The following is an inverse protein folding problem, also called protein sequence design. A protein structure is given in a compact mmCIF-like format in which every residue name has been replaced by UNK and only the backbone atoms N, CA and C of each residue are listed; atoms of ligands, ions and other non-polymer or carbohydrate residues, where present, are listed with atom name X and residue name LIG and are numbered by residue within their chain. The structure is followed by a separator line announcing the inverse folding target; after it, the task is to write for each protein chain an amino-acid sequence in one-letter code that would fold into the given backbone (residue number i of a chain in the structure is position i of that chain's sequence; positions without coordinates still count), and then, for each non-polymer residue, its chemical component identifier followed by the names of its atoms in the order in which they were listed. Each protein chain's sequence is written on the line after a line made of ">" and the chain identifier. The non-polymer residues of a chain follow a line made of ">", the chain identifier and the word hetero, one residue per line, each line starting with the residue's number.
data_IF_517767344924
#
_entry.id   IF_517767344924
#
_cell.length_a   1.000
_cell.length_b   1.000
_cell.length_c   1.000
_cell.angle_alpha   90.00
_cell.angle_beta   90.00
_cell.angle_gamma   90.00
#
_symmetry.space_group_name_H-M   'P 1'
#
loop_
_entity.id
_entity.type
_entity.pdbx_description
1 polymer ?
#
# COMPACT_ATOMS: atom_id res chain seq x y z
N UNK A 1 -1.08 -1.69 29.18
CA UNK A 1 -0.09 -0.82 30.04
C UNK A 1 1.33 -0.13 29.27
N UNK A 2 1.46 -0.85 27.96
CA UNK A 2 2.13 0.32 27.04
C UNK A 2 1.73 1.33 26.34
N UNK A 3 0.28 1.28 25.51
CA UNK A 3 -0.35 2.84 25.56
C UNK A 3 -0.71 3.63 26.46
N UNK A 4 -0.56 3.38 27.83
CA UNK A 4 -0.99 4.46 28.38
C UNK A 4 0.70 5.30 29.23
N UNK A 5 1.38 4.47 29.25
CA UNK A 5 3.06 5.13 29.70
C UNK A 5 3.51 5.95 28.30
N UNK A 6 3.16 5.66 27.01
CA UNK A 6 3.41 5.92 25.85
C UNK A 6 2.44 7.88 26.34
N UNK A 7 1.35 7.31 25.94
CA UNK A 7 0.66 8.79 25.84
C UNK A 7 0.93 9.81 27.43
N UNK A 8 1.23 9.40 28.48
CA UNK A 8 1.47 10.29 29.43
C UNK A 8 3.04 11.05 29.09
N UNK A 9 3.98 10.23 28.47
CA UNK A 9 5.23 10.96 28.12
C UNK A 9 4.92 12.38 26.72
N UNK A 10 3.83 11.72 25.88
CA UNK A 10 3.50 12.48 24.69
C UNK A 10 2.81 13.96 25.15
N UNK A 11 1.97 13.63 26.24
CA UNK A 11 1.06 14.52 26.68
C UNK A 11 2.06 15.60 27.71
N UNK A 12 2.46 15.15 28.49
CA UNK A 12 4.07 16.23 29.27
C UNK A 12 4.97 17.09 27.88
N UNK A 13 4.86 16.54 26.84
CA UNK A 13 6.34 17.19 26.02
C UNK A 13 5.38 18.40 25.54
N UNK A 14 4.38 18.87 24.94
CA UNK A 14 3.57 19.84 24.79
C UNK A 14 3.85 20.39 23.09
N UNK A 15 5.00 19.79 22.50
CA UNK A 15 5.53 20.34 21.01
C UNK A 15 5.97 18.81 20.14
N UNK A 16 4.20 17.90 20.30
CA UNK A 16 4.47 16.71 19.18
C UNK A 16 3.24 16.42 18.58
N UNK A 17 3.40 16.84 17.17
CA UNK A 17 2.38 16.30 16.10
C UNK A 17 2.55 15.00 15.34
N UNK A 18 1.50 14.21 16.06
CA UNK A 18 1.13 12.97 15.41
C UNK A 18 0.04 12.69 14.09
N UNK A 19 1.07 12.38 13.28
CA UNK A 19 -0.16 12.30 11.75
C UNK A 19 -0.76 10.66 12.07
N UNK A 20 -2.01 10.89 11.93
CA UNK A 20 -2.32 9.52 11.54
C UNK A 20 -3.15 9.13 10.40
N UNK A 21 -3.04 7.71 10.30
CA UNK A 21 -3.05 7.67 8.84
C UNK A 21 -4.43 6.98 8.50
N UNK A 22 -5.57 6.99 9.38
CA UNK A 22 -6.25 6.63 8.84
C UNK A 22 -7.72 7.37 10.04
N UNK A 23 -8.80 7.37 9.40
CA UNK A 23 -9.92 7.81 10.32
C UNK A 23 -9.73 6.85 11.97
N UNK A 24 -10.12 6.02 12.00
CA UNK A 24 -10.53 5.34 13.49
C UNK A 24 -9.05 5.35 14.20
N UNK A 25 -7.84 5.23 13.81
CA UNK A 25 -6.92 5.68 14.40
C UNK A 25 -6.60 7.30 15.26
N UNK A 26 -7.09 8.19 14.18
CA UNK A 26 -7.29 9.51 14.57
C UNK A 26 -8.28 9.42 16.04
N UNK A 27 -9.56 9.39 15.26
CA UNK A 27 -10.19 9.30 16.41
C UNK A 27 -10.09 8.49 17.73
N UNK A 28 -9.18 7.44 17.83
CA UNK A 28 -8.46 7.16 18.93
C UNK A 28 -7.69 7.65 19.60
N UNK A 29 -6.33 8.87 18.57
CA UNK A 29 -5.75 9.55 19.32
C UNK A 29 -5.98 10.98 19.69
N UNK A 30 -7.42 11.20 19.45
CA UNK A 30 -7.94 12.32 19.95
C UNK A 30 -8.48 12.12 21.92
N UNK A 31 -9.00 10.83 21.51
CA UNK A 31 -9.32 10.26 22.81
C UNK A 31 -8.20 10.25 23.95
N UNK A 32 -6.99 9.95 23.03
CA UNK A 32 -5.68 9.68 24.57
C UNK A 32 -4.09 10.90 24.30
N UNK A 33 -4.28 11.02 23.01
CA UNK A 33 -2.98 12.45 23.41
C UNK A 33 -3.90 13.93 23.01
N UNK A 34 -4.72 14.25 23.97
CA UNK A 34 -4.81 15.63 23.98
C UNK A 34 -4.24 16.87 24.12
N UNK A 35 -2.93 16.69 24.53
CA UNK A 35 -2.03 17.38 24.40
C UNK A 35 -1.28 17.82 23.11
N UNK A 36 -1.36 16.41 22.21
CA UNK A 36 -0.45 16.62 20.85
C UNK A 36 -1.45 17.80 20.27
N UNK A 37 -0.52 17.83 19.02
CA UNK A 37 -1.40 17.83 17.99
C UNK A 37 -1.73 16.92 16.78
N UNK A 38 -2.72 16.80 16.25
CA UNK A 38 -3.15 15.35 15.84
C UNK A 38 -3.24 16.18 13.99
N UNK A 39 -3.18 15.46 13.16
CA UNK A 39 -3.16 15.67 11.76
C UNK A 39 -3.56 14.46 11.26
N UNK A 40 -4.51 13.92 10.56
CA UNK A 40 -5.22 13.07 9.67
C UNK A 40 -4.51 13.26 8.12
N UNK A 41 -3.64 12.35 8.10
CA UNK A 41 -3.14 12.23 6.29
C UNK A 41 -2.51 10.96 6.07
N UNK A 42 -2.64 10.44 4.51
CA UNK A 42 -2.16 9.36 4.43
C UNK A 42 -1.05 8.70 4.93
N UNK A 43 -0.53 7.80 4.27
CA UNK A 43 0.44 6.98 4.71
C UNK A 43 1.64 7.81 3.43
N UNK A 44 2.90 8.33 4.31
CA UNK A 44 4.24 9.55 3.99
C UNK A 44 4.10 8.56 2.47
N UNK A 45 4.54 7.02 2.25
CA UNK A 45 5.04 6.28 1.21
C UNK A 45 4.04 6.66 -0.27
N UNK A 46 2.82 7.39 -0.04
CA UNK A 46 1.67 7.54 -0.59
C UNK A 46 2.46 9.01 -1.63
N UNK A 47 3.28 9.40 -1.26
CA UNK A 47 3.73 10.40 -1.77
C UNK A 47 4.83 10.27 -2.90
N UNK A 48 5.25 9.47 -2.91
CA UNK A 48 5.71 8.90 -4.13
C UNK A 48 5.00 8.37 -5.41
N UNK A 49 4.04 8.35 -5.21
CA UNK A 49 2.81 7.94 -6.33
C UNK A 49 2.96 9.06 -7.18
N UNK A 50 3.11 8.39 -8.73
CA UNK A 50 2.99 9.60 -9.96
C UNK A 50 4.59 10.32 -9.67
N UNK A 51 5.75 10.07 -8.59
CA UNK A 51 6.64 10.89 -9.05
C UNK A 51 7.88 9.94 -9.93
N UNK A 52 7.54 9.11 -10.51
CA UNK A 52 8.41 8.18 -11.68
C UNK A 52 7.46 7.39 -12.49
N UNK A 53 8.09 7.39 -13.67
CA UNK A 53 6.98 6.93 -14.57
C UNK A 53 7.89 5.35 -15.23
N UNK A 54 7.41 4.08 -14.77
CA UNK A 54 8.47 2.96 -15.39
C UNK A 54 7.32 2.51 -17.05
N UNK A 55 8.12 2.64 -17.58
CA UNK A 55 8.12 2.40 -18.77
C UNK A 55 8.20 0.45 -19.50
N UNK A 56 8.18 -0.29 -18.49
CA UNK A 56 8.46 -1.94 -18.42
C UNK A 56 7.66 -2.33 -19.47
N UNK A 57 7.93 -3.64 -20.26
CA UNK A 57 7.03 -4.80 -21.09
C UNK A 57 6.35 -5.27 -19.95
N UNK A 58 5.10 -4.87 -19.67
CA UNK A 58 3.99 -5.38 -18.60
C UNK A 58 3.36 -6.91 -19.02
N UNK A 59 3.31 -7.95 -18.18
CA UNK A 59 2.93 -9.07 -18.23
C UNK A 59 2.67 -10.09 -16.88
N UNK A 60 1.53 -10.61 -16.86
CA UNK A 60 0.82 -11.53 -15.70
C UNK A 60 0.08 -10.68 -14.75
N UNK A 61 0.31 -11.38 -13.50
CA UNK A 61 -0.59 -10.88 -12.14
C UNK A 61 1.03 -11.02 -11.31
N UNK A 62 0.82 -10.12 -10.15
CA UNK A 62 1.71 -10.16 -9.00
C UNK A 62 1.11 -10.61 -8.10
N UNK A 63 0.98 -11.94 -7.13
CA UNK A 63 0.66 -11.84 -5.96
C UNK A 63 1.59 -11.13 -4.76
N UNK A 64 1.04 -10.01 -4.59
CA UNK A 64 2.19 -9.50 -3.37
C UNK A 64 1.08 -10.02 -1.51
N UNK A 65 1.38 -11.15 -1.62
CA UNK A 65 0.09 -11.47 -0.22
C UNK A 65 1.57 -11.95 1.08
N UNK A 66 0.82 -11.61 1.71
CA UNK A 66 0.89 -11.51 3.02
C UNK A 66 1.64 -13.58 3.87
N UNK A 67 2.27 -13.88 4.03
CA UNK A 67 3.23 -14.98 4.07
C UNK A 67 4.02 -15.58 5.63
N UNK A 68 3.87 -14.72 6.77
CA UNK A 68 3.94 -14.65 8.20
C UNK A 68 2.61 -14.88 8.94
N UNK A 69 3.14 -15.02 10.20
CA UNK A 69 1.99 -15.64 11.14
C UNK A 69 0.93 -14.82 11.27
N UNK A 70 0.92 -13.68 10.58
CA UNK A 70 -0.20 -12.78 10.89
C UNK A 70 -1.10 -12.96 8.91
N UNK A 71 -0.90 -14.22 8.61
CA UNK A 71 -1.36 -13.95 6.94
C UNK A 71 -2.77 -14.28 7.27
N UNK A 72 -3.45 -13.89 6.77
CA UNK A 72 -5.00 -13.92 6.65
C UNK A 72 -5.38 -14.80 5.86
N UNK A 73 -4.76 -15.41 4.61
CA UNK A 73 -5.31 -16.33 3.82
C UNK A 73 -4.41 -17.41 3.98
N UNK A 74 -4.98 -18.76 3.88
CA UNK A 74 -3.64 -19.89 3.54
C UNK A 74 -3.04 -19.91 2.42
N UNK A 75 -1.97 -20.84 2.43
CA UNK A 75 -1.28 -20.61 1.22
C UNK A 75 -2.28 -21.39 0.37
N UNK A 76 -2.74 -22.56 0.46
CA UNK A 76 -3.47 -23.44 -0.61
C UNK A 76 -4.91 -22.37 -0.43
N UNK A 77 -5.54 -21.64 -0.23
CA UNK A 77 -6.69 -20.52 -0.65
C UNK A 77 -5.78 -19.94 -1.70
N UNK A 78 -4.62 -19.07 -1.64
CA UNK A 78 -3.93 -18.24 -2.62
C UNK A 78 -3.83 -19.06 -4.12
N UNK A 79 -3.49 -20.29 -4.03
CA UNK A 79 -2.54 -21.10 -4.75
C UNK A 79 -4.39 -21.25 -5.95
N UNK A 80 -5.53 -21.96 -5.03
CA UNK A 80 -6.39 -21.98 -5.84
C UNK A 80 -6.80 -21.00 -6.70
N UNK A 81 -7.01 -19.63 -5.97
CA UNK A 81 -7.30 -18.33 -6.75
C UNK A 81 -6.20 -18.20 -7.75
N UNK A 82 -4.88 -18.47 -7.52
CA UNK A 82 -3.87 -18.12 -8.77
C UNK A 82 -4.22 -19.54 -9.96
N UNK A 83 -4.40 -20.13 -9.97
CA UNK A 83 -5.24 -21.58 -10.59
C UNK A 83 -6.45 -20.99 -11.10
N UNK A 84 -7.07 -20.33 -11.04
CA UNK A 84 -8.40 -20.15 -11.97
C UNK A 84 -7.48 -19.14 -12.92
N UNK A 85 -6.02 -18.77 -13.52
CA UNK A 85 -5.88 -17.68 -13.64
C UNK A 85 -4.50 -18.57 -15.10
N UNK A 86 -5.03 -20.15 -15.40
CA UNK A 86 -3.99 -21.17 -15.93
C UNK A 86 -3.36 -20.50 -17.37
N UNK A 87 -3.79 -19.80 -18.08
CA UNK A 87 -3.85 -18.60 -19.33
C UNK A 87 -2.94 -17.82 -18.98
N UNK A 88 -2.52 -17.30 -17.78
CA UNK A 88 -1.94 -15.69 -17.68
C UNK A 88 -0.45 -16.44 -16.35
N UNK A 89 0.66 -15.77 -16.81
CA UNK A 89 1.57 -16.26 -15.78
C UNK A 89 1.20 -15.16 -14.40
N UNK A 90 1.73 -15.77 -13.38
CA UNK A 90 1.48 -15.46 -11.72
C UNK A 90 2.65 -15.35 -11.18
N UNK A 91 2.97 -14.77 -10.66
CA UNK A 91 4.40 -14.78 -9.59
C UNK A 91 3.71 -14.55 -8.35
N UNK A 92 4.50 -14.65 -7.32
CA UNK A 92 4.06 -14.41 -5.87
C UNK A 92 5.55 -13.54 -4.86
N UNK A 93 4.93 -12.67 -4.62
CA UNK A 93 5.81 -12.03 -3.61
C UNK A 93 5.17 -11.36 -2.05
N UNK A 94 6.24 -10.68 -1.06
CA UNK A 94 5.56 -9.97 -0.58
C UNK A 94 6.73 -8.99 0.04
N UNK A 95 5.84 -7.65 0.99
CA UNK A 95 6.43 -6.74 1.09
C UNK A 95 7.61 -7.12 1.84
N UNK A 96 7.98 -8.03 2.62
CA UNK A 96 8.51 -8.25 3.63
C UNK A 96 10.14 -8.88 2.89
N UNK A 97 11.46 -8.07 2.91
CA UNK A 97 12.34 -8.82 2.14
C UNK A 97 12.96 -8.94 3.41
N UNK A 98 13.55 -10.67 2.70
CA UNK A 98 14.86 -11.51 4.07
C UNK A 98 16.28 -10.47 3.93
N UNK A 99 16.47 -9.40 4.35
CA UNK A 99 17.58 -9.18 3.95
C UNK A 99 18.36 -8.76 5.28
N UNK A 100 19.49 -9.16 5.60
CA UNK A 100 19.58 -8.29 7.24
C UNK A 100 20.08 -6.81 6.98
N UNK A 101 19.28 -6.54 8.49
CA UNK A 101 19.49 -5.11 8.32
C UNK A 101 20.92 -4.41 8.47
N UNK A 102 22.08 -4.86 8.61
CA UNK A 102 23.29 -4.33 8.46
C UNK A 102 23.44 -4.41 6.78
N UNK A 103 23.22 -5.33 6.14
CA UNK A 103 22.78 -4.97 4.70
C UNK A 103 22.08 -3.71 3.93
N UNK A 104 20.98 -3.62 4.81
CA UNK A 104 20.23 -2.49 4.45
C UNK A 104 20.82 -1.33 4.39
N UNK A 105 21.11 -1.01 6.06
CA UNK A 105 21.72 0.07 6.30
C UNK A 105 22.83 0.29 5.52
N UNK A 106 23.90 0.07 4.80
CA UNK A 106 24.69 0.02 3.93
C UNK A 106 24.83 0.96 2.97
N UNK A 107 25.46 2.22 3.37
CA UNK A 107 25.59 3.12 1.77
C UNK A 107 24.59 3.21 1.33
N UNK A 108 23.94 2.94 -0.12
CA UNK A 108 22.99 3.43 -0.63
C UNK A 108 22.26 2.18 -0.96
N UNK A 109 22.26 1.17 0.02
CA UNK A 109 21.52 0.06 -0.39
C UNK A 109 19.91 0.14 -0.43
N UNK A 110 19.58 0.73 0.77
CA UNK A 110 18.46 0.93 1.08
C UNK A 110 17.20 1.60 0.17
N UNK A 111 18.02 2.74 -0.85
CA UNK A 111 17.42 3.48 -2.16
C UNK A 111 17.69 2.54 -3.43
N UNK A 112 18.72 1.89 -3.59
CA UNK A 112 18.37 0.51 -4.72
C UNK A 112 17.35 -0.32 -4.60
N UNK A 113 17.49 -1.02 -2.98
CA UNK A 113 16.04 -2.13 -2.98
C UNK A 113 14.76 -1.70 -3.09
N UNK A 114 14.25 -0.03 -3.09
CA UNK A 114 13.07 0.44 -2.92
C UNK A 114 12.92 0.50 -4.64
N UNK A 115 13.98 1.10 -5.21
CA UNK A 115 14.04 0.82 -6.83
C UNK A 115 13.41 -0.81 -7.22
N UNK A 116 14.57 -1.53 -6.59
CA UNK A 116 14.02 -2.83 -7.26
C UNK A 116 13.04 -3.35 -7.42
N UNK A 117 12.36 -2.77 -6.28
CA UNK A 117 10.94 -3.76 -5.23
C UNK A 117 9.63 -2.91 -6.16
N UNK A 118 10.16 -1.10 -6.95
CA UNK A 118 9.48 -0.81 -7.67
C UNK A 118 9.32 -1.02 -9.27
N UNK A 119 10.44 -1.30 -9.93
CA UNK A 119 10.79 -2.02 -11.02
C UNK A 119 10.34 -3.55 -10.91
N UNK A 120 10.28 -4.42 -9.87
CA UNK A 120 9.68 -5.61 -10.00
C UNK A 120 8.21 -5.36 -10.57
N UNK A 121 7.24 -4.39 -9.26
CA UNK A 121 5.90 -4.54 -9.39
C UNK A 121 5.45 -3.56 -10.96
N UNK A 122 6.50 -3.22 -11.44
CA UNK A 122 5.94 -2.52 -12.87
C UNK A 122 6.26 -3.46 -14.14
N UNK A 123 7.04 -4.67 -13.64
CA UNK A 123 6.52 -5.62 -15.21
C UNK A 123 5.54 -6.50 -14.67
N UNK A 124 4.04 -6.13 -14.27
CA UNK A 124 3.07 -6.92 -14.16
C UNK A 124 2.29 -5.75 -14.83
N UNK A 125 1.17 -6.63 -15.16
CA UNK A 125 0.01 -5.58 -15.42
C UNK A 125 -1.05 -5.65 -14.65
N UNK A 126 -0.81 -6.23 -13.30
CA UNK A 126 -1.94 -6.31 -12.49
C UNK A 126 -0.98 -6.93 -10.83
N UNK A 127 -1.71 -6.11 -10.15
CA UNK A 127 -0.78 -6.65 -8.69
C UNK A 127 -2.51 -7.00 -7.26
N UNK A 128 -2.18 -8.50 -7.41
CA UNK A 128 -3.20 -8.92 -6.10
C UNK A 128 -2.63 -8.70 -4.82
N UNK A 129 -3.46 -8.02 -3.82
CA UNK A 129 -2.39 -7.74 -2.30
C UNK A 129 -3.55 -8.22 -1.20
N UNK A 130 -2.74 -8.75 0.05
CA UNK A 130 -3.79 -8.41 1.24
C UNK A 130 -1.97 -7.20 2.02
N UNK A 131 -1.60 -6.29 1.53
CA UNK A 131 -0.90 -5.57 1.90
C UNK A 131 -1.35 -4.50 1.77
N UNK A 132 -1.19 -3.26 2.72
CA UNK A 132 -1.46 -2.03 2.35
C UNK A 132 -0.11 -0.99 1.75
N UNK A 133 1.13 -1.62 2.17
CA UNK A 133 1.99 -1.47 1.35
C UNK A 133 1.87 -1.88 0.17
N UNK A 134 2.00 -2.84 -0.16
CA UNK A 134 1.90 -3.88 -1.56
C UNK A 134 0.70 -2.69 -2.58
N UNK A 135 -0.41 -2.73 -2.00
CA UNK A 135 -1.08 -1.51 -2.63
C UNK A 135 -0.37 -0.10 -2.84
N UNK A 136 0.36 0.85 -1.89
CA UNK A 136 1.28 1.47 -2.22
C UNK A 136 2.61 1.78 -3.55
N UNK A 137 3.12 0.10 -3.23
CA UNK A 137 4.09 0.11 -4.14
C UNK A 137 3.48 -0.42 -6.00
N UNK A 138 2.47 -0.89 -5.69
CA UNK A 138 1.56 -1.42 -6.76
C UNK A 138 1.38 -0.32 -7.32
N UNK A 139 0.89 1.42 -6.96
CA UNK A 139 0.51 2.90 -7.54
C UNK A 139 1.57 3.46 -7.74
N UNK A 140 2.78 3.40 -6.84
CA UNK A 140 4.44 3.67 -7.06
C UNK A 140 4.60 3.41 -8.83
N UNK A 141 4.74 2.10 -8.66
CA UNK A 141 5.12 1.78 -9.99
C UNK A 141 4.10 1.57 -10.83
N UNK A 142 3.11 2.20 -11.33
CA UNK A 142 1.95 2.59 -12.15
C UNK A 142 1.50 1.12 -12.36
N UNK A 143 1.42 0.15 -11.69
CA UNK A 143 0.40 -1.07 -11.87
C UNK A 143 -0.94 -0.75 -10.77
N UNK A 144 -2.22 -1.18 -11.54
CA UNK A 144 -3.11 -1.32 -11.10
C UNK A 144 -3.00 -2.41 -9.92
N UNK A 145 -4.09 -2.28 -9.20
CA UNK A 145 -4.14 -3.29 -8.08
C UNK A 145 -5.66 -3.78 -7.44
N UNK A 146 -5.72 -5.07 -7.62
CA UNK A 146 -7.07 -5.30 -6.64
C UNK A 146 -6.58 -5.62 -4.98
N UNK A 147 -7.29 -4.92 -4.08
CA UNK A 147 -6.83 -5.07 -2.49
C UNK A 147 -8.16 -6.03 -1.95
N UNK A 148 -7.42 -7.05 -1.71
CA UNK A 148 -8.46 -8.01 -0.98
C UNK A 148 -8.55 -8.02 0.33
N UNK A 149 -9.89 -8.04 1.11
CA UNK A 149 -10.00 -8.46 2.03
C UNK A 149 -8.49 -9.27 3.59
N UNK A 150 -8.87 -8.26 4.23
CA UNK A 150 -8.20 -9.16 5.77
C UNK A 150 -8.60 -8.89 6.90
N UNK A 151 -7.95 -8.99 8.09
CA UNK A 151 -8.55 -8.85 9.65
C UNK A 151 -8.37 -7.58 9.74
N UNK A 152 -7.52 -6.82 9.11
CA UNK A 152 -7.13 -5.78 9.50
C UNK A 152 -8.03 -4.28 9.11
N UNK A 153 -8.37 -3.54 9.92
CA UNK A 153 -9.46 -2.44 9.03
C UNK A 153 -8.27 -1.59 8.13
N UNK A 154 -6.82 -1.51 8.50
CA UNK A 154 -6.31 -0.80 7.47
C UNK A 154 -6.48 -1.12 6.34
N UNK A 155 -6.57 -1.67 5.57
CA UNK A 155 -6.77 -2.14 4.29
C UNK A 155 -7.50 -1.22 4.07
N UNK A 156 -9.32 -1.82 4.34
CA UNK A 156 -10.50 -0.77 3.77
C UNK A 156 -10.33 0.15 4.32
N UNK A 157 -9.59 0.96 5.51
CA UNK A 157 -9.25 2.55 5.78
C UNK A 157 -8.56 3.06 5.00
N UNK A 158 -7.50 2.32 4.28
CA UNK A 158 -6.10 2.85 3.67
C UNK A 158 -6.84 3.24 2.19
N UNK A 159 -7.64 2.21 1.13
CA UNK A 159 -8.15 2.50 0.26
C UNK A 159 -9.13 3.34 0.24
N UNK A 160 -9.74 4.45 1.14
CA UNK A 160 -10.58 5.68 1.00
C UNK A 160 -9.59 6.65 0.85
N UNK A 161 -8.77 6.63 1.20
CA UNK A 161 -7.70 7.87 -0.03
C UNK A 161 -7.67 8.21 -1.03
N UNK A 162 -7.97 6.83 -1.43
CA UNK A 162 -7.42 6.97 -3.24
C UNK A 162 -8.61 8.10 -3.88
N UNK A 163 -8.07 8.77 -4.70
CA UNK A 163 -9.64 9.34 -5.14
C UNK A 163 -10.30 8.60 -6.27
N UNK A 164 -11.19 9.16 -6.76
CA UNK A 164 -12.16 8.68 -8.18
C UNK A 164 -11.44 8.84 -9.31
N UNK A 165 -10.00 9.50 -9.44
CA UNK A 165 -8.60 9.31 -10.73
C UNK A 165 -8.41 8.30 -10.52
N UNK A 166 -8.31 7.29 -9.21
CA UNK A 166 -7.29 6.20 -8.99
C UNK A 166 -8.34 4.79 -9.51
N UNK A 167 -9.47 5.10 -9.73
CA UNK A 167 -11.05 4.10 -9.71
C UNK A 167 -10.15 2.94 -10.51
N UNK A 168 -9.79 3.46 -11.40
CA UNK A 168 -9.11 2.33 -12.67
C UNK A 168 -7.99 1.42 -12.51
N UNK A 169 -7.18 2.10 -10.90
CA UNK A 169 -5.91 1.41 -10.58
C UNK A 169 -6.41 1.11 -9.42
N UNK A 170 -7.21 0.79 -8.43
CA UNK A 170 -7.34 0.45 -7.61
C UNK A 170 -8.86 -0.32 -7.03
N UNK A 171 -8.75 -1.46 -7.20
CA UNK A 171 -10.28 -2.34 -6.60
C UNK A 171 -10.01 -2.88 -5.47
N UNK A 172 -11.09 -3.03 -4.73
CA UNK A 172 -11.33 -3.55 -3.18
C UNK A 172 -12.26 -4.75 -3.70
N UNK A 173 -11.81 -5.85 -3.49
CA UNK A 173 -12.49 -7.39 -3.05
C UNK A 173 -12.69 -7.68 -1.71
N UNK A 174 -13.89 -7.38 -1.59
CA UNK A 174 -13.84 -7.69 -0.27
C UNK A 174 -14.48 -9.39 -0.22
N UNK A 175 -14.34 -10.06 -1.00
CA UNK A 175 -13.92 -11.43 -0.94
C UNK A 175 -13.39 -12.06 -2.44
N UNK A 176 -12.50 -13.27 -1.83
CA UNK A 176 -11.83 -13.48 -2.68
C UNK A 176 -12.32 -13.93 -4.38
N UNK A 177 -14.03 -14.50 -4.15
CA UNK A 177 -14.60 -15.06 -5.36
C UNK A 177 -14.61 -13.87 -6.14
N UNK A 178 -14.89 -12.55 -5.83
CA UNK A 178 -14.88 -11.22 -6.61
C UNK A 178 -13.59 -10.78 -7.81
N UNK A 179 -12.44 -11.53 -7.38
CA UNK A 179 -11.11 -11.16 -8.01
C UNK A 179 -11.16 -11.90 -9.35
N UNK A 180 -11.54 -12.92 -9.94
CA UNK A 180 -11.85 -13.03 -11.25
C UNK A 180 -12.61 -12.00 -12.17
N UNK A 181 -13.26 -11.67 -11.86
CA UNK A 181 -14.37 -10.46 -12.11
C UNK A 181 -13.28 -9.13 -12.13
N UNK A 182 -12.65 -8.87 -11.14
CA UNK A 182 -12.33 -7.68 -11.38
C UNK A 182 -11.04 -7.57 -11.99
N UNK A 183 -10.06 -8.48 -12.08
CA UNK A 183 -9.00 -9.50 -12.78
C UNK A 183 -9.29 -8.54 -14.73
N UNK A 184 -11.02 -9.68 -14.59
CA UNK A 184 -10.79 -9.57 -16.31
C UNK A 184 -11.42 -8.14 -16.49
N UNK A 185 -11.84 -7.06 -15.55
CA UNK A 185 -12.35 -6.11 -16.12
C UNK A 185 -10.64 -5.04 -16.32
N UNK A 186 -9.87 -5.12 -15.27
CA UNK A 186 -8.93 -4.10 -15.18
C UNK A 186 -7.91 -4.93 -16.78
N UNK A 187 -8.06 -5.87 -16.73
CA UNK A 187 -6.77 -6.12 -17.83
C UNK A 187 -7.79 -6.15 -19.68
N UNK A 188 -8.87 -6.05 -19.31
CA UNK A 188 -9.86 -5.77 -20.64
C UNK A 188 -9.57 -4.57 -21.11
N UNK A 189 -9.34 -3.46 -20.14
CA UNK A 189 -8.94 -2.14 -19.92
C UNK A 189 -8.29 -1.02 -21.01
N UNK A 190 -8.33 -1.04 -22.41
CA UNK A 190 -7.61 -0.63 -23.50
C UNK A 190 -6.98 0.59 -22.91
N UNK A 191 -8.08 1.72 -22.03
CA UNK A 191 -7.65 2.77 -22.01
C UNK A 191 -6.48 3.05 -20.69
N UNK A 192 -5.90 2.11 -19.88
CA UNK A 192 -5.25 2.35 -18.72
C UNK A 192 -3.81 2.58 -19.20
N UNK A 193 -3.18 3.92 -18.69
CA UNK A 193 -2.16 4.06 -19.34
C UNK A 193 -0.99 3.80 -18.79
N UNK A 194 -1.17 3.21 -17.12
CA UNK A 194 0.24 2.51 -16.47
C UNK A 194 1.02 4.13 -15.66
N UNK A 195 -0.04 5.03 -15.87
CA UNK A 195 0.58 6.17 -15.10
C UNK A 195 -0.02 6.68 -14.20
N UNK A 196 0.45 7.21 -13.21
CA UNK A 196 -0.68 7.91 -12.10
C UNK A 196 -0.37 9.46 -11.85
N UNK A 197 -1.49 10.20 -11.89
CA UNK A 197 -0.53 11.89 -11.77
C UNK A 197 -0.15 11.73 -10.04
N UNK A 198 0.70 12.75 -9.45
CA UNK A 198 1.47 12.71 -8.21
C UNK A 198 0.16 13.48 -6.63
N UNK A 199 -0.81 13.01 -7.47
CA UNK A 199 -1.81 13.38 -6.49
C UNK A 199 -1.38 13.75 -4.74
N UNK A 200 -0.94 12.61 -4.37
CA UNK A 200 -0.49 12.68 -2.66
C UNK A 200 0.01 13.75 -2.64
N UNK A 201 1.18 13.79 -3.32
CA UNK A 201 2.54 14.99 -3.25
C UNK A 201 1.74 16.39 -3.71
N UNK A 202 0.80 16.70 -4.59
CA UNK A 202 0.42 17.98 -4.35
C UNK A 202 -0.75 18.37 -3.67
N UNK A 203 -0.79 17.53 -3.22
CA UNK A 203 -2.99 17.92 -2.48
C UNK A 203 -2.71 17.86 -0.88
N UNK A 204 -1.63 16.89 -0.46
CA UNK A 204 -1.03 16.74 1.09
C UNK A 204 0.13 17.20 1.33
N UNK A 205 1.57 16.50 0.76
CA UNK A 205 3.01 16.19 1.47
C UNK A 205 3.31 18.40 0.75
N UNK A 206 3.36 18.29 -0.25
CA UNK A 206 3.99 19.97 -0.48
C UNK A 206 3.31 20.70 0.27
N UNK A 207 2.12 21.19 0.63
CA UNK A 207 1.58 21.70 1.95
C UNK A 207 2.01 21.16 3.50
N UNK A 208 2.12 20.16 3.51
CA UNK A 208 2.37 19.60 5.20
C UNK A 208 4.04 20.56 6.24
N UNK A 209 5.12 21.14 5.70
CA UNK A 209 5.68 21.49 6.17
C UNK A 209 4.96 22.89 6.61
N UNK A 210 4.44 23.60 6.43
CA UNK A 210 3.67 24.87 6.77
C UNK A 210 2.63 24.50 7.32
N UNK A 211 2.11 23.15 7.65
CA UNK A 211 1.09 22.88 8.87
C UNK A 211 1.87 22.15 10.08
N UNK A 212 3.46 21.74 9.95
CA UNK A 212 4.36 21.66 11.11
C UNK A 212 4.20 22.57 11.80
#
# INVERSE_FOLDING_TARGET
>A
MKKKKIATIFNKHGKITLCCRDELSYQNAQKIFVNCRLLLYPDIVTSLIGSKHYTNNRQGILFCMRNDIEAFYKVETIQKLRDKFENITTEMTDTTISIPYSIINEGSNREKLLIEIFEQFSKYKLVITDRYHGTIFSLIAGTPVIVVSSTDHKLSSGVKWFPVEFENYVKFAPDLEDVPQLVYDILSNENLTYHLMPYFEENYYSVLKSKL
#
